data_IF_924655290631
#
_entry.id   IF_924655290631
#
_cell.length_a   1.000
_cell.length_b   1.000
_cell.length_c   1.000
_cell.angle_alpha   90.00
_cell.angle_beta   90.00
_cell.angle_gamma   90.00
#
_symmetry.space_group_name_H-M   'P 1'
#
loop_
_entity.id
_entity.type
_entity.pdbx_description
1 polymer ?
#
# COMPACT_ATOMS: atom_id res chain seq x y z
N UNK A 1 20.12 45.38 -40.05
CA UNK A 1 21.43 44.67 -39.63
C UNK A 1 21.37 44.36 -38.08
N UNK A 2 21.51 43.38 -37.45
CA UNK A 2 22.52 43.29 -36.03
C UNK A 2 21.83 43.72 -35.14
N UNK A 3 21.34 43.16 -33.98
CA UNK A 3 21.63 42.26 -32.96
C UNK A 3 22.18 42.69 -31.41
N UNK A 4 21.54 42.60 -30.53
CA UNK A 4 22.38 42.55 -29.15
C UNK A 4 21.28 41.69 -28.62
N UNK A 5 21.99 40.32 -28.23
CA UNK A 5 21.56 39.53 -27.48
C UNK A 5 22.32 38.77 -26.72
N UNK A 6 22.16 39.36 -25.43
CA UNK A 6 22.81 38.49 -23.72
C UNK A 6 24.24 38.65 -23.49
N UNK A 7 24.79 38.57 -22.34
CA UNK A 7 25.07 37.46 -21.59
C UNK A 7 24.57 37.01 -20.00
N UNK A 8 23.66 36.27 -20.16
CA UNK A 8 23.47 35.93 -18.81
C UNK A 8 24.14 33.84 -18.51
N UNK A 9 24.99 34.45 -19.23
CA UNK A 9 25.64 32.55 -19.49
C UNK A 9 26.54 31.96 -18.30
N UNK A 10 27.04 33.14 -17.41
CA UNK A 10 28.58 33.19 -16.38
C UNK A 10 28.33 32.26 -14.50
N UNK A 11 27.34 32.09 -14.49
CA UNK A 11 26.44 31.47 -12.95
C UNK A 11 26.57 30.46 -12.91
N UNK A 12 26.18 29.45 -13.45
CA UNK A 12 25.93 27.92 -13.51
C UNK A 12 27.21 26.84 -13.46
N UNK A 13 28.13 27.53 -13.90
CA UNK A 13 29.51 26.71 -14.18
C UNK A 13 30.46 26.92 -12.37
N UNK A 14 29.93 28.00 -11.71
CA UNK A 14 30.94 28.28 -10.73
C UNK A 14 30.08 27.26 -9.46
N UNK A 15 28.88 26.52 -9.23
CA UNK A 15 28.40 26.27 -8.55
C UNK A 15 28.59 24.68 -8.64
N UNK A 16 29.20 23.90 -9.77
CA UNK A 16 29.44 22.57 -10.11
C UNK A 16 30.66 22.51 -9.52
N UNK A 17 31.59 23.12 -9.49
CA UNK A 17 33.26 23.06 -8.75
C UNK A 17 33.54 23.31 -7.24
N UNK A 18 32.23 24.33 -7.01
CA UNK A 18 32.62 23.92 -5.40
C UNK A 18 31.86 22.58 -4.60
N UNK A 19 31.20 22.02 -5.40
CA UNK A 19 30.28 20.62 -4.55
C UNK A 19 32.09 19.43 -4.72
N UNK A 20 32.90 19.35 -5.81
CA UNK A 20 33.76 18.24 -6.31
C UNK A 20 35.02 18.60 -4.90
N UNK A 21 34.85 19.05 -4.46
CA UNK A 21 36.69 19.83 -4.00
C UNK A 21 35.98 19.48 -2.18
N UNK A 22 34.99 18.49 -2.18
CA UNK A 22 34.12 18.75 -0.53
C UNK A 22 34.22 16.96 -0.52
N UNK A 23 34.78 16.23 -1.38
CA UNK A 23 34.76 14.69 -0.99
C UNK A 23 36.02 13.84 -1.61
N UNK A 24 36.36 14.15 -0.98
CA UNK A 24 38.63 13.91 -0.99
C UNK A 24 39.04 14.55 0.87
N UNK A 25 38.21 13.47 1.37
CA UNK A 25 38.83 13.59 2.72
C UNK A 25 38.32 12.63 3.50
N UNK A 26 38.46 11.49 3.71
CA UNK A 26 38.01 10.76 4.61
C UNK A 26 39.00 9.50 5.13
N UNK A 27 40.19 9.63 5.91
CA UNK A 27 41.30 8.65 6.18
C UNK A 27 40.56 7.40 7.25
N UNK A 28 40.79 6.01 6.45
CA UNK A 28 40.17 5.18 7.08
C UNK A 28 40.85 4.61 8.46
N UNK A 29 40.12 4.32 9.70
CA UNK A 29 40.66 4.09 10.85
C UNK A 29 40.11 4.03 11.96
N UNK A 30 39.63 3.15 12.36
CA UNK A 30 39.13 2.82 13.95
C UNK A 30 37.75 1.34 14.05
N UNK A 31 38.43 0.32 13.99
CA UNK A 31 37.95 -0.83 14.30
C UNK A 31 37.90 -0.73 15.58
N UNK A 32 36.19 -1.54 15.74
CA UNK A 32 36.44 -2.02 17.36
C UNK A 32 36.79 -1.76 18.76
N UNK A 33 36.09 -1.31 19.09
CA UNK A 33 35.52 -1.69 21.04
C UNK A 33 34.60 -2.10 21.39
N UNK A 34 34.27 -3.00 21.41
CA UNK A 34 33.50 -3.61 22.64
C UNK A 34 33.65 -3.08 23.88
N UNK A 35 33.18 -2.50 24.62
CA UNK A 35 33.73 -3.22 26.21
C UNK A 35 32.38 -2.43 27.49
N UNK A 36 31.46 -3.03 27.65
CA UNK A 36 31.02 -3.13 29.03
C UNK A 36 29.67 -1.70 29.91
N UNK A 37 28.66 -2.54 29.82
CA UNK A 37 27.91 -1.37 30.69
C UNK A 37 28.17 -1.94 32.35
N UNK A 38 28.30 -0.91 33.00
CA UNK A 38 28.30 -0.98 34.41
C UNK A 38 26.86 0.20 34.94
N UNK A 39 26.27 -0.56 35.29
CA UNK A 39 24.89 -0.20 35.98
C UNK A 39 25.61 -0.07 37.45
N UNK A 40 25.32 1.54 37.76
CA UNK A 40 25.59 1.95 39.36
C UNK A 40 23.80 2.66 39.60
N UNK A 41 23.07 1.90 40.80
CA UNK A 41 21.99 1.89 41.31
C UNK A 41 22.73 3.36 42.45
N UNK A 42 21.51 4.31 42.46
CA UNK A 42 21.79 5.52 43.51
C UNK A 42 20.46 5.85 44.19
N UNK A 43 20.64 4.27 45.24
CA UNK A 43 19.20 4.70 46.08
C UNK A 43 19.00 6.00 47.03
N UNK A 44 18.20 7.04 46.81
CA UNK A 44 17.49 7.81 47.71
C UNK A 44 16.20 7.52 48.71
N UNK A 45 16.37 7.69 49.93
CA UNK A 45 14.90 8.13 50.63
C UNK A 45 14.53 9.03 50.97
N UNK A 46 13.33 9.38 51.03
CA UNK A 46 12.52 10.38 51.44
C UNK A 46 11.16 10.75 50.72
N UNK A 47 10.01 10.73 51.53
CA UNK A 47 9.51 11.56 52.15
C UNK A 47 7.62 10.69 51.98
N UNK A 48 7.38 9.83 53.26
CA UNK A 48 5.90 9.41 53.38
C UNK A 48 4.90 10.91 53.25
N UNK A 49 4.39 11.16 52.05
CA UNK A 49 2.87 11.80 52.49
C UNK A 49 2.22 10.85 52.47
N UNK A 50 1.64 10.99 53.81
CA UNK A 50 -0.15 9.64 54.03
C UNK A 50 -1.03 10.52 52.80
N UNK A 51 -1.62 9.94 51.44
CA UNK A 51 -2.67 10.68 51.05
C UNK A 51 -3.61 9.58 51.50
N UNK A 52 -4.81 9.98 52.44
CA UNK A 52 -5.88 9.06 52.70
C UNK A 52 -7.00 9.19 51.19
N UNK A 53 -6.74 8.09 50.17
CA UNK A 53 -7.43 7.75 49.27
C UNK A 53 -8.84 7.06 50.12
N UNK A 54 -10.02 7.49 49.54
CA UNK A 54 -10.94 7.25 49.71
C UNK A 54 -11.22 6.26 48.60
N UNK A 55 -11.50 4.39 49.14
CA UNK A 55 -11.69 4.06 48.37
C UNK A 55 -12.61 3.57 48.11
N UNK A 56 -13.03 3.73 46.69
CA UNK A 56 -14.66 2.89 46.65
C UNK A 56 -14.41 1.67 45.46
N UNK A 57 -14.88 0.76 45.98
CA UNK A 57 -15.19 -0.45 45.33
C UNK A 57 -15.19 -0.35 43.67
N UNK A 58 -14.03 -0.75 43.09
CA UNK A 58 -14.21 -1.57 41.84
C UNK A 58 -15.19 -2.33 41.42
N UNK A 59 -16.66 -2.26 39.96
CA UNK A 59 -16.90 -2.93 39.34
C UNK A 59 -16.26 -4.03 39.04
N UNK A 60 -16.90 -5.44 39.01
CA UNK A 60 -16.21 -6.58 38.98
C UNK A 60 -16.02 -6.84 37.64
N UNK A 61 -14.93 -6.97 37.21
CA UNK A 61 -14.37 -7.27 35.31
C UNK A 61 -14.70 -8.71 35.44
N UNK A 62 -15.01 -8.64 34.13
CA UNK A 62 -14.89 -10.54 33.67
C UNK A 62 -14.02 -11.39 33.32
N UNK A 63 -13.56 -12.02 33.74
CA UNK A 63 -12.81 -12.79 33.27
C UNK A 63 -12.37 -13.39 32.05
N UNK A 64 -11.06 -13.19 31.59
CA UNK A 64 -10.11 -13.57 30.24
C UNK A 64 -10.28 -14.55 30.40
N UNK A 65 -11.07 -15.30 29.09
CA UNK A 65 -11.51 -16.42 27.95
C UNK A 65 -10.02 -16.53 28.00
N UNK A 66 -9.14 -17.99 28.31
CA UNK A 66 -8.60 -18.78 27.92
C UNK A 66 -8.71 -19.19 26.60
N UNK A 67 -7.94 -18.60 25.95
CA UNK A 67 -7.53 -18.67 24.32
C UNK A 67 -6.78 -20.46 24.50
N UNK A 68 -7.38 -21.16 24.21
CA UNK A 68 -6.59 -22.76 23.78
C UNK A 68 -5.86 -22.27 22.01
N UNK A 69 -4.50 -21.85 22.63
CA UNK A 69 -4.03 -22.08 21.26
C UNK A 69 -3.67 -23.11 20.71
N UNK A 70 -3.95 -23.90 19.52
CA UNK A 70 -3.45 -25.20 18.93
C UNK A 70 -1.99 -24.61 18.48
N UNK A 71 -1.18 -25.24 19.18
CA UNK A 71 0.09 -25.56 18.63
C UNK A 71 0.24 -25.96 16.74
N UNK A 72 1.37 -25.59 16.05
CA UNK A 72 1.50 -25.37 14.24
C UNK A 72 1.68 -26.67 14.83
N UNK A 73 1.77 -27.88 13.54
CA UNK A 73 1.41 -28.99 12.87
C UNK A 73 3.01 -28.90 12.19
N UNK A 74 3.88 -29.32 11.91
CA UNK A 74 5.06 -29.83 10.99
C UNK A 74 4.83 -29.71 9.62
N UNK A 75 4.93 -29.02 8.37
CA UNK A 75 4.67 -29.30 6.93
C UNK A 75 5.53 -30.70 6.82
N UNK A 76 4.80 -31.29 5.62
CA UNK A 76 5.23 -32.61 5.37
C UNK A 76 6.46 -32.45 3.98
N UNK A 77 7.11 -33.21 4.21
CA UNK A 77 8.70 -33.04 3.42
C UNK A 77 8.30 -33.03 1.68
N UNK A 78 8.48 -32.53 0.79
CA UNK A 78 8.56 -32.78 -0.41
C UNK A 78 9.94 -33.53 -1.14
N UNK A 79 9.65 -34.41 -1.68
CA UNK A 79 10.40 -35.54 -2.70
C UNK A 79 11.21 -35.06 -3.48
N UNK A 80 12.34 -35.25 -3.98
CA UNK A 80 13.47 -34.78 -5.28
C UNK A 80 12.75 -35.43 -6.50
N UNK A 81 12.26 -34.68 -7.82
CA UNK A 81 12.49 -34.88 -8.83
C UNK A 81 13.72 -34.58 -9.84
N UNK A 82 14.36 -35.69 -9.89
CA UNK A 82 14.97 -35.67 -11.07
C UNK A 82 14.96 -35.06 -12.04
N UNK A 83 16.54 -34.33 -12.74
CA UNK A 83 17.21 -34.44 -13.98
C UNK A 83 16.66 -35.31 -15.27
N UNK A 84 16.00 -34.02 -16.21
CA UNK A 84 16.37 -34.96 -17.37
C UNK A 84 16.67 -33.54 -18.48
N UNK A 85 17.79 -34.03 -19.05
CA UNK A 85 17.97 -33.73 -20.49
C UNK A 85 17.38 -33.34 -21.30
N UNK A 86 17.74 -31.99 -22.16
CA UNK A 86 18.07 -32.01 -23.51
C UNK A 86 16.87 -32.33 -24.93
N UNK A 87 16.63 -31.51 -25.48
CA UNK A 87 16.00 -31.98 -26.39
C UNK A 87 15.61 -30.89 -27.02
N UNK A 88 16.29 -30.43 -28.48
CA UNK A 88 16.05 -29.66 -29.54
C UNK A 88 15.54 -30.66 -30.90
N UNK A 89 14.47 -30.33 -31.63
CA UNK A 89 14.45 -30.59 -33.19
C UNK A 89 13.59 -29.71 -33.80
N UNK A 90 14.04 -29.62 -34.84
CA UNK A 90 13.35 -28.60 -35.96
C UNK A 90 11.89 -29.66 -36.20
N UNK A 91 10.75 -28.65 -36.83
CA UNK A 91 10.44 -28.75 -38.34
C UNK A 91 8.61 -29.77 -38.31
N UNK A 92 7.83 -28.80 -39.20
CA UNK A 92 7.36 -29.44 -40.23
C UNK A 92 5.90 -29.59 -40.01
N UNK A 93 4.83 -28.80 -39.94
CA UNK A 93 3.85 -29.15 -40.74
C UNK A 93 3.31 -30.40 -41.71
N UNK A 94 2.14 -30.69 -41.02
CA UNK A 94 1.25 -31.76 -41.28
C UNK A 94 0.26 -31.62 -41.54
N UNK A 95 -0.31 -31.23 -42.12
CA UNK A 95 -2.13 -31.63 -42.10
C UNK A 95 -2.40 -32.60 -42.22
N UNK A 96 -3.62 -33.48 -41.49
CA UNK A 96 -4.28 -34.81 -41.49
C UNK A 96 -5.56 -34.15 -42.23
N UNK A 97 -5.83 -35.19 -43.19
CA UNK A 97 -6.89 -35.56 -44.11
C UNK A 97 -8.23 -35.11 -43.53
N UNK A 98 -9.58 -34.68 -44.73
CA UNK A 98 -10.60 -34.47 -44.64
C UNK A 98 -11.78 -35.77 -44.07
N UNK A 99 -11.83 -35.72 -42.94
CA UNK A 99 -12.90 -37.07 -42.20
C UNK A 99 -14.40 -36.84 -42.87
N UNK A 100 -15.24 -37.24 -43.89
CA UNK A 100 -16.26 -37.36 -44.09
C UNK A 100 -17.48 -37.98 -42.52
N UNK A 101 -18.41 -36.72 -42.73
CA UNK A 101 -19.95 -37.47 -42.42
C UNK A 101 -20.02 -38.19 -40.93
N UNK A 102 -19.78 -37.78 -39.66
CA UNK A 102 -21.16 -38.00 -38.53
C UNK A 102 -21.82 -37.23 -38.58
N UNK A 103 -23.28 -37.71 -38.41
CA UNK A 103 -24.63 -37.23 -38.76
C UNK A 103 -25.18 -36.22 -37.88
N UNK A 104 -26.33 -35.55 -37.83
CA UNK A 104 -27.08 -34.75 -36.98
C UNK A 104 -27.47 -35.38 -35.59
N UNK A 105 -26.26 -35.42 -34.55
CA UNK A 105 -26.69 -35.36 -33.66
C UNK A 105 -26.73 -34.13 -32.40
N UNK A 106 -26.18 -33.39 -33.08
CA UNK A 106 -25.78 -31.97 -32.53
C UNK A 106 -27.08 -31.15 -31.80
N UNK A 107 -28.37 -31.21 -31.97
CA UNK A 107 -29.40 -30.77 -31.59
C UNK A 107 -30.55 -31.08 -30.59
N UNK A 108 -30.21 -31.77 -29.63
CA UNK A 108 -30.77 -32.49 -28.48
C UNK A 108 -29.62 -31.68 -27.65
N UNK A 109 -28.60 -31.52 -27.53
CA UNK A 109 -27.67 -31.59 -26.33
C UNK A 109 -27.81 -29.43 -26.33
N UNK A 110 -28.28 -28.79 -27.46
CA UNK A 110 -28.19 -27.52 -27.30
C UNK A 110 -29.78 -26.76 -26.47
N UNK A 111 -31.15 -28.03 -26.55
CA UNK A 111 -31.84 -27.28 -25.45
C UNK A 111 -32.27 -27.55 -24.51
N UNK A 112 -31.46 -28.56 -23.92
CA UNK A 112 -31.55 -28.84 -22.73
C UNK A 112 -30.52 -28.38 -21.97
N UNK A 113 -29.36 -27.87 -22.50
CA UNK A 113 -28.24 -27.21 -22.21
C UNK A 113 -29.05 -25.55 -22.01
N UNK A 114 -29.53 -24.80 -23.26
CA UNK A 114 -30.28 -23.77 -22.75
C UNK A 114 -31.67 -23.50 -21.67
N UNK A 115 -32.07 -24.58 -21.51
CA UNK A 115 -33.50 -25.15 -20.36
C UNK A 115 -32.20 -24.82 -18.75
N UNK A 116 -31.11 -25.60 -18.93
CA UNK A 116 -30.11 -25.54 -17.95
C UNK A 116 -29.54 -23.96 -17.49
N UNK A 117 -29.02 -23.50 -18.50
CA UNK A 117 -28.70 -22.14 -18.54
C UNK A 117 -29.27 -21.17 -17.86
N UNK A 118 -30.69 -21.25 -18.70
CA UNK A 118 -32.17 -20.25 -17.94
C UNK A 118 -32.59 -20.93 -16.64
N UNK A 119 -32.44 -22.14 -16.33
CA UNK A 119 -32.20 -22.35 -14.46
C UNK A 119 -31.34 -22.24 -13.95
N UNK A 120 -30.12 -21.76 -14.12
CA UNK A 120 -29.06 -21.44 -13.62
C UNK A 120 -28.75 -19.91 -13.13
N UNK A 121 -29.52 -18.81 -14.75
CA UNK A 121 -29.44 -17.82 -14.39
C UNK A 121 -30.53 -17.32 -13.15
N UNK A 122 -31.77 -18.39 -13.33
CA UNK A 122 -32.86 -18.29 -12.60
C UNK A 122 -32.66 -18.35 -11.04
N UNK A 123 -31.51 -18.92 -10.49
CA UNK A 123 -30.93 -19.22 -9.71
C UNK A 123 -29.64 -18.14 -8.87
N UNK A 124 -29.73 -16.72 -9.67
CA UNK A 124 -28.84 -16.02 -9.05
C UNK A 124 -29.80 -15.35 -8.16
N UNK A 125 -28.75 -14.56 -7.26
CA UNK A 125 -29.31 -13.97 -6.35
C UNK A 125 -30.59 -12.98 -6.90
N UNK A 126 -31.59 -12.66 -6.21
CA UNK A 126 -32.39 -11.23 -6.88
C UNK A 126 -32.01 -10.23 -6.68
N UNK A 127 -30.73 -9.50 -5.93
CA UNK A 127 -30.49 -8.36 -6.31
C UNK A 127 -29.66 -8.02 -7.69
N UNK A 128 -28.88 -8.98 -8.05
CA UNK A 128 -28.20 -9.76 -8.89
C UNK A 128 -29.33 -9.40 -10.26
N UNK A 129 -29.85 -10.44 -10.65
CA UNK A 129 -31.33 -10.68 -11.38
C UNK A 129 -31.81 -9.29 -11.85
N UNK A 130 -32.21 -8.60 -10.49
CA UNK A 130 -32.99 -6.97 -10.60
C UNK A 130 -32.26 -6.36 -11.21
N UNK A 131 -30.75 -6.08 -11.45
CA UNK A 131 -29.63 -5.56 -11.72
C UNK A 131 -29.65 -5.71 -13.34
N UNK A 132 -29.86 -7.18 -13.51
CA UNK A 132 -29.14 -7.38 -15.11
C UNK A 132 -30.86 -7.08 -15.87
N UNK A 133 -31.96 -7.27 -15.01
CA UNK A 133 -32.76 -6.63 -15.53
C UNK A 133 -32.92 -5.45 -16.16
N UNK A 134 -32.59 -4.46 -15.31
CA UNK A 134 -31.99 -3.06 -15.71
C UNK A 134 -31.03 -2.84 -16.62
N UNK A 135 -30.05 -3.10 -16.55
CA UNK A 135 -28.82 -2.73 -17.03
C UNK A 135 -28.39 -4.50 -17.62
N UNK A 136 -28.74 -4.39 -18.73
CA UNK A 136 -28.11 -5.89 -19.48
C UNK A 136 -27.03 -5.36 -20.10
N UNK A 137 -26.07 -6.19 -20.20
CA UNK A 137 -24.53 -6.22 -20.71
C UNK A 137 -24.79 -6.65 -22.42
N UNK A 138 -23.80 -5.85 -22.89
CA UNK A 138 -23.95 -5.95 -24.68
C UNK A 138 -23.74 -7.52 -24.46
N UNK A 139 -23.09 -7.85 -23.43
CA UNK A 139 -22.24 -9.72 -24.03
C UNK A 139 -23.66 -10.37 -24.28
N UNK A 140 -24.53 -10.02 -23.54
CA UNK A 140 -26.23 -10.71 -23.28
C UNK A 140 -27.12 -10.76 -24.14
N UNK A 141 -26.65 -8.98 -24.71
CA UNK A 141 -28.08 -8.63 -25.50
C UNK A 141 -27.81 -9.16 -26.67
N UNK A 142 -28.65 -9.39 -27.96
CA UNK A 142 -28.69 -9.27 -29.37
C UNK A 142 -28.28 -8.67 -29.85
N UNK A 143 -27.87 -8.07 -30.96
CA UNK A 143 -26.62 -7.17 -31.95
C UNK A 143 -27.70 -6.36 -31.91
N UNK A 144 -29.00 -6.28 -32.00
CA UNK A 144 -29.78 -5.36 -32.68
C UNK A 144 -31.08 -4.91 -31.18
N UNK A 145 -30.50 -5.11 -29.79
CA UNK A 145 -31.20 -4.58 -28.90
C UNK A 145 -30.81 -3.20 -28.90
N UNK A 146 -32.39 -2.52 -28.42
CA UNK A 146 -32.30 -1.09 -28.26
C UNK A 146 -32.24 -1.48 -26.57
N UNK A 147 -31.59 -0.16 -26.26
CA UNK A 147 -30.88 0.36 -24.78
C UNK A 147 -32.09 0.26 -23.95
N UNK A 148 -32.12 0.07 -22.55
CA UNK A 148 -33.14 0.00 -21.57
C UNK A 148 -33.60 1.45 -21.31
N UNK A 149 -34.36 1.89 -21.19
CA UNK A 149 -34.66 3.52 -20.60
C UNK A 149 -34.14 3.56 -19.39
N UNK A 150 -33.18 3.33 -18.18
CA UNK A 150 -32.13 3.01 -17.54
C UNK A 150 -31.14 3.72 -18.08
N UNK A 151 -30.64 2.85 -18.84
CA UNK A 151 -29.52 2.76 -20.11
C UNK A 151 -29.58 4.28 -20.76
N UNK A 152 -30.55 4.64 -21.16
CA UNK A 152 -30.77 6.35 -22.17
C UNK A 152 -30.39 7.34 -21.30
N UNK A 153 -31.77 7.31 -19.55
CA UNK A 153 -31.03 8.27 -19.13
C UNK A 153 -29.47 7.96 -18.53
N UNK A 154 -29.05 7.40 -17.86
CA UNK A 154 -27.78 7.44 -17.38
C UNK A 154 -26.82 6.20 -18.19
N UNK A 155 -26.16 6.12 -18.91
CA UNK A 155 -24.64 4.81 -19.60
C UNK A 155 -24.41 4.01 -18.51
N UNK A 156 -23.85 4.75 -17.53
CA UNK A 156 -23.43 3.80 -16.39
C UNK A 156 -23.75 4.06 -15.13
N UNK A 157 -24.54 3.36 -14.11
CA UNK A 157 -25.29 3.27 -13.21
C UNK A 157 -24.21 3.15 -11.90
N UNK A 158 -22.85 3.10 -12.19
CA UNK A 158 -21.81 3.03 -11.01
C UNK A 158 -20.92 4.33 -10.90
N UNK A 159 -20.71 5.30 -12.16
CA UNK A 159 -20.10 6.26 -12.31
C UNK A 159 -20.84 7.72 -11.89
N UNK A 160 -20.19 8.72 -11.23
CA UNK A 160 -20.72 9.88 -11.12
C UNK A 160 -21.33 10.30 -12.46
N UNK A 161 -22.46 10.93 -13.18
CA UNK A 161 -22.33 11.24 -14.49
C UNK A 161 -23.02 13.05 -13.75
N UNK A 162 -22.80 13.70 -14.84
CA UNK A 162 -22.75 15.27 -14.92
C UNK A 162 -24.11 15.49 -15.58
N UNK A 163 -25.25 16.11 -15.17
CA UNK A 163 -26.14 16.50 -16.12
C UNK A 163 -26.12 17.42 -17.23
N UNK A 164 -26.27 17.07 -18.70
CA UNK A 164 -26.72 18.17 -19.57
C UNK A 164 -26.75 19.21 -18.96
N UNK A 165 -28.28 19.59 -18.91
CA UNK A 165 -28.66 20.85 -18.50
C UNK A 165 -28.25 21.64 -17.52
N UNK A 166 -28.56 21.02 -15.96
CA UNK A 166 -28.14 21.63 -14.89
C UNK A 166 -26.39 21.87 -14.14
N UNK A 167 -25.45 20.83 -15.35
CA UNK A 167 -24.31 20.92 -15.22
C UNK A 167 -23.79 20.43 -13.88
N UNK A 168 -24.51 19.82 -12.93
CA UNK A 168 -24.66 19.32 -11.44
C UNK A 168 -24.27 17.83 -11.58
N UNK A 169 -23.20 17.27 -10.60
CA UNK A 169 -22.64 15.81 -10.94
C UNK A 169 -23.89 15.37 -9.70
N UNK A 170 -24.44 14.10 -10.57
CA UNK A 170 -25.48 13.01 -9.35
C UNK A 170 -24.53 12.12 -9.09
N UNK A 171 -25.04 11.66 -7.96
CA UNK A 171 -24.61 10.43 -7.12
C UNK A 171 -24.81 9.50 -8.62
N UNK A 172 -24.02 8.13 -8.08
CA UNK A 172 -24.06 6.90 -8.74
C UNK A 172 -25.07 6.11 -8.28
N UNK A 173 -26.29 5.42 -9.24
CA UNK A 173 -27.83 5.27 -8.98
C UNK A 173 -27.37 4.07 -7.74
N UNK A 174 -26.46 3.17 -7.68
CA UNK A 174 -25.71 2.33 -6.79
C UNK A 174 -24.73 3.06 -6.08
N UNK A 175 -24.66 3.28 -4.48
CA UNK A 175 -23.41 3.67 -3.48
C UNK A 175 -21.99 2.42 -3.79
N UNK A 176 -21.27 3.21 -3.49
CA UNK A 176 -19.79 2.20 -3.12
C UNK A 176 -19.90 0.71 -2.87
N UNK A 177 -20.86 0.74 -1.34
CA UNK A 177 -21.36 0.29 -0.59
C UNK A 177 -22.26 -1.19 -1.27
N UNK A 178 -23.43 -0.74 -1.55
CA UNK A 178 -24.07 -1.57 -2.90
C UNK A 178 -22.93 -2.30 -4.20
N UNK A 179 -22.39 -1.43 -4.31
CA UNK A 179 -21.71 -1.95 -5.73
C UNK A 179 -20.46 -2.74 -5.01
N UNK A 180 -20.03 -2.53 -3.81
CA UNK A 180 -19.26 -4.02 -3.68
C UNK A 180 -20.03 -5.22 -3.22
N UNK A 181 -21.40 -5.20 -2.49
CA UNK A 181 -22.11 -5.88 -2.78
C UNK A 181 -22.51 -6.82 -3.98
N UNK A 182 -23.04 -5.89 -4.68
CA UNK A 182 -22.65 -7.08 -6.20
C UNK A 182 -22.18 -7.34 -6.60
N UNK A 183 -20.36 -6.84 -6.73
CA UNK A 183 -19.53 -7.80 -7.09
C UNK A 183 -18.92 -8.70 -6.40
N UNK A 184 -19.37 -8.58 -4.97
CA UNK A 184 -19.37 -9.63 -4.02
C UNK A 184 -20.07 -11.01 -4.33
N UNK A 185 -21.39 -10.87 -4.91
CA UNK A 185 -22.59 -12.04 -5.52
C UNK A 185 -21.94 -12.35 -6.78
N UNK A 186 -21.42 -11.27 -7.49
CA UNK A 186 -21.27 -11.48 -9.17
C UNK A 186 -20.18 -12.58 -9.46
N UNK A 187 -18.92 -12.29 -8.40
CA UNK A 187 -17.84 -13.02 -7.87
C UNK A 187 -18.48 -14.33 -7.70
N UNK A 188 -19.00 -14.87 -6.39
CA UNK A 188 -19.57 -15.80 -5.62
C UNK A 188 -20.39 -16.53 -6.42
N UNK A 189 -20.78 -16.34 -7.82
CA UNK A 189 -21.54 -16.86 -9.14
C UNK A 189 -20.73 -16.88 -10.19
N UNK A 190 -19.86 -16.20 -10.40
CA UNK A 190 -18.83 -16.19 -11.57
C UNK A 190 -19.72 -15.21 -12.71
N UNK A 191 -20.48 -14.16 -12.03
CA UNK A 191 -20.72 -13.48 -13.44
C UNK A 191 -20.11 -12.24 -13.27
N UNK A 192 -19.15 -11.88 -12.24
CA UNK A 192 -18.20 -10.78 -12.24
C UNK A 192 -18.28 -10.00 -13.56
N UNK A 193 -17.67 -10.31 -14.77
CA UNK A 193 -17.36 -9.49 -15.91
C UNK A 193 -18.81 -9.10 -16.42
N UNK A 194 -19.89 -9.94 -16.61
CA UNK A 194 -20.79 -9.50 -16.97
C UNK A 194 -21.28 -7.89 -16.23
N UNK A 195 -20.80 -7.69 -15.28
CA UNK A 195 -21.52 -6.00 -14.34
C UNK A 195 -20.13 -5.21 -15.42
N UNK A 196 -20.57 -3.80 -15.30
CA UNK A 196 -20.01 -3.14 -15.84
C UNK A 196 -18.12 -2.65 -14.99
N UNK A 197 -17.48 -1.64 -15.32
CA UNK A 197 -16.22 -2.00 -14.45
C UNK A 197 -16.55 -0.72 -13.82
N UNK A 198 -16.23 -1.12 -12.58
CA UNK A 198 -16.32 -0.58 -11.14
C UNK A 198 -14.77 -0.52 -10.32
N UNK A 199 -14.31 0.28 -9.65
CA UNK A 199 -13.24 0.38 -8.57
C UNK A 199 -13.28 -0.52 -7.53
N UNK A 200 -14.53 -1.07 -7.35
CA UNK A 200 -14.54 -2.57 -6.59
C UNK A 200 -14.41 -3.57 -7.24
N UNK A 201 -14.33 -3.62 -8.61
CA UNK A 201 -14.27 -4.81 -9.69
C UNK A 201 -12.62 -5.51 -8.80
N UNK A 202 -12.70 -7.06 -9.13
CA UNK A 202 -11.34 -7.83 -8.45
C UNK A 202 -10.51 -7.30 -9.33
N UNK A 203 -10.95 -7.40 -10.87
CA UNK A 203 -9.63 -7.27 -12.11
C UNK A 203 -8.94 -6.06 -11.73
N UNK A 204 -10.07 -4.68 -11.69
CA UNK A 204 -9.33 -3.36 -11.44
C UNK A 204 -8.46 -3.30 -9.86
N UNK A 205 -8.99 -4.25 -9.17
CA UNK A 205 -8.00 -3.38 -7.67
C UNK A 205 -7.04 -4.20 -7.82
N UNK A 206 -6.63 -5.58 -8.54
CA UNK A 206 -5.57 -6.32 -8.50
C UNK A 206 -4.78 -5.53 -9.77
N UNK A 207 -5.33 -4.50 -11.24
CA UNK A 207 -4.43 -4.33 -11.92
C UNK A 207 -3.85 -2.54 -11.16
N UNK A 208 -4.48 -1.82 -10.65
CA UNK A 208 -4.45 -0.97 -9.97
C UNK A 208 -3.51 -1.00 -8.92
N UNK A 209 -3.16 -1.99 -7.84
CA UNK A 209 -2.45 -2.50 -7.16
C UNK A 209 -1.33 -2.82 -7.70
N UNK A 210 -1.12 -3.65 -8.98
CA UNK A 210 0.48 -3.86 -9.60
C UNK A 210 0.70 -3.14 -10.28
N UNK A 211 0.04 -1.89 -10.91
CA UNK A 211 0.08 -0.58 -11.98
C UNK A 211 0.94 0.41 -11.42
N UNK A 212 0.57 0.72 -9.83
CA UNK A 212 0.37 1.67 -9.17
C UNK A 212 1.43 1.16 -7.56
N UNK A 213 1.23 0.35 -6.82
CA UNK A 213 2.13 -0.43 -5.66
C UNK A 213 1.28 0.20 -4.47
N UNK A 214 2.03 0.49 -3.44
CA UNK A 214 1.67 0.83 -2.34
C UNK A 214 2.33 2.52 -2.34
N UNK A 215 1.21 3.28 -1.74
CA UNK A 215 1.68 4.61 -2.04
C UNK A 215 1.48 5.68 -1.13
N UNK A 216 1.19 4.49 0.22
CA UNK A 216 1.38 5.24 1.84
C UNK A 216 2.69 5.86 1.67
N UNK A 217 2.31 7.76 2.34
CA UNK A 217 3.78 8.46 2.89
C UNK A 217 4.53 7.44 3.72
N UNK A 218 5.39 7.84 3.11
CA UNK A 218 6.60 7.10 3.96
C UNK A 218 7.34 5.87 3.73
N UNK A 219 6.38 4.85 3.18
CA UNK A 219 6.66 3.34 3.10
C UNK A 219 5.90 3.11 1.35
N UNK A 220 5.49 4.10 1.03
CA UNK A 220 4.99 4.01 -0.15
C UNK A 220 6.72 3.87 -1.15
N UNK A 221 6.43 3.05 -2.42
CA UNK A 221 7.03 3.24 -3.55
C UNK A 221 8.25 4.38 -4.25
N UNK A 222 8.88 4.53 -3.82
CA UNK A 222 9.95 5.96 -3.93
C UNK A 222 9.78 7.15 -2.91
N UNK A 223 8.85 6.54 -1.54
CA UNK A 223 8.97 7.70 -0.42
C UNK A 223 10.23 7.21 0.24
N UNK A 224 10.12 8.38 1.50
CA UNK A 224 11.66 8.17 2.48
C UNK A 224 10.77 8.60 3.41
N UNK A 225 10.69 7.69 4.84
CA UNK A 225 10.45 7.94 6.04
C UNK A 225 11.30 8.82 6.73
N UNK A 226 10.13 9.67 7.67
CA UNK A 226 10.86 11.30 7.81
C UNK A 226 11.23 11.31 9.09
N UNK A 227 11.60 9.69 9.98
CA UNK A 227 12.55 9.67 11.09
C UNK A 227 12.02 9.90 12.21
N UNK A 228 12.06 9.63 13.56
CA UNK A 228 11.54 10.37 14.65
C UNK A 228 12.22 11.90 15.24
N UNK A 229 11.96 12.59 16.02
CA UNK A 229 12.43 13.73 16.50
C UNK A 229 13.87 13.42 17.08
N UNK A 230 14.01 12.53 17.78
CA UNK A 230 15.51 12.49 18.33
C UNK A 230 16.69 11.80 17.61
N UNK A 231 15.93 11.02 16.42
CA UNK A 231 16.83 10.15 15.35
C UNK A 231 17.60 11.16 14.30
N UNK A 232 16.50 12.29 14.26
CA UNK A 232 16.94 13.70 13.32
C UNK A 232 18.03 14.30 14.27
N UNK A 233 17.93 14.46 15.38
CA UNK A 233 18.66 15.59 16.12
C UNK A 233 20.10 14.79 16.92
N UNK A 234 19.79 13.61 16.78
CA UNK A 234 21.07 12.57 17.68
C UNK A 234 22.51 13.21 16.98
N UNK A 235 22.64 13.26 16.42
CA UNK A 235 23.97 13.53 15.75
C UNK A 235 24.03 14.96 15.94
N UNK A 236 23.30 16.20 15.77
CA UNK A 236 23.83 17.47 16.32
C UNK A 236 24.14 17.42 17.94
N UNK A 237 23.12 17.18 18.41
CA UNK A 237 23.15 16.70 20.03
C UNK A 237 24.75 16.16 20.44
N UNK A 238 24.82 14.92 19.65
CA UNK A 238 25.72 14.20 20.09
C UNK A 238 27.62 15.44 19.50
N UNK A 239 27.47 16.21 18.68
CA UNK A 239 28.53 16.68 18.23
C UNK A 239 28.56 18.20 18.81
N UNK A 240 27.59 18.24 19.62
CA UNK A 240 27.39 19.58 20.78
C UNK A 240 27.67 19.41 22.16
N UNK A 241 27.70 17.98 22.31
CA UNK A 241 28.27 17.18 23.37
C UNK A 241 29.81 17.43 23.73
N UNK A 242 30.64 16.42 22.18
CA UNK A 242 31.71 16.47 21.84
C UNK A 242 32.39 17.94 21.98
N UNK A 243 31.70 19.06 21.38
CA UNK A 243 32.27 20.51 21.45
C UNK A 243 32.37 21.39 22.80
N UNK A 244 31.57 20.77 23.61
CA UNK A 244 31.62 20.80 24.74
C UNK A 244 32.82 20.54 25.61
N UNK A 245 32.98 19.25 25.69
CA UNK A 245 33.81 18.32 26.35
C UNK A 245 35.11 19.14 25.82
N UNK A 246 35.65 19.37 24.19
CA UNK A 246 36.95 19.64 24.21
C UNK A 246 37.07 20.96 24.52
N UNK A 247 35.91 22.01 24.64
CA UNK A 247 36.07 23.32 25.65
C UNK A 247 36.01 23.56 26.56
N UNK A 248 35.68 22.48 27.52
CA UNK A 248 35.59 22.21 29.10
C UNK A 248 37.17 22.51 29.61
N UNK A 249 38.01 22.13 29.62
CA UNK A 249 39.39 22.03 30.09
C UNK A 249 39.82 23.90 29.75
N UNK A 250 39.44 24.37 28.56
CA UNK A 250 39.93 25.51 28.71
C UNK A 250 38.79 26.68 29.56
N UNK A 251 37.57 26.61 29.67
CA UNK A 251 36.93 27.12 30.52
C UNK A 251 36.60 27.24 32.11
N UNK A 252 36.90 25.34 32.33
CA UNK A 252 37.42 25.44 33.95
C UNK A 252 39.27 26.22 34.53
N UNK A 253 40.06 26.64 33.51
CA UNK A 253 41.04 27.26 33.53
C UNK A 253 40.84 28.58 34.02
N UNK A 254 39.89 29.10 32.97
CA UNK A 254 39.17 30.67 33.04
C UNK A 254 38.63 30.81 34.09
N UNK A 255 37.39 29.96 34.56
CA UNK A 255 36.72 30.12 36.03
C UNK A 255 37.48 29.79 37.30
N UNK A 256 38.92 29.26 36.89
CA UNK A 256 39.74 29.09 37.96
C UNK A 256 40.36 30.58 38.60
N UNK A 257 40.60 31.02 37.38
CA UNK A 257 41.86 32.07 37.21
C UNK A 257 41.31 33.37 38.21
N UNK A 258 40.01 33.30 37.61
CA UNK A 258 38.77 34.60 37.30
C UNK A 258 38.24 34.79 39.51
N UNK A 259 37.70 33.03 39.56
CA UNK A 259 36.92 32.96 40.88
C UNK A 259 35.50 33.03 40.94
N UNK A 260 35.04 32.23 41.71
CA UNK A 260 33.02 32.10 41.65
C UNK A 260 32.42 33.45 41.97
N UNK A 261 33.18 34.27 42.81
CA UNK A 261 32.55 35.58 42.88
C UNK A 261 32.46 36.68 41.65
N UNK A 262 33.66 36.33 40.63
CA UNK A 262 33.40 37.69 39.98
C UNK A 262 33.09 36.64 38.23
N UNK A 263 32.32 35.65 38.48
CA UNK A 263 32.49 35.03 36.90
C UNK A 263 30.93 35.45 36.65
N UNK A 264 30.55 36.38 34.96
CA UNK A 264 29.43 36.62 34.96
C UNK A 264 28.65 35.78 33.75
N UNK A 265 29.64 34.49 33.26
CA UNK A 265 28.89 34.05 32.22
C UNK A 265 28.60 32.87 32.66
N UNK A 266 27.35 33.01 32.93
CA UNK A 266 26.20 32.30 33.69
C UNK A 266 25.30 31.50 32.17
N UNK A 267 24.52 30.22 32.27
CA UNK A 267 24.00 29.96 31.28
C UNK A 267 22.99 30.48 31.27
N UNK A 268 21.88 30.52 30.26
CA UNK A 268 20.31 31.08 30.72
C UNK A 268 19.37 30.09 30.26
#
# INVERSE_FOLDING_TARGET
MTDEVEPFRCRAQEISNRKAAKLSEVPADARNTCLTNQVLRVTSPREKVQLTLYRLPAPPYPAPLTSNRPQPTDPPGFPPSVSSSSGLCHSSEAAPAPYERAGPRLRQHTMASAAKCVQLARALPEPLQRFFARWPPASIQSADAAPTSYQEQRPDPFRFCKHPVTGKWQDPVYSYRRQAQLVRLAREHGVEDLLPETTKGTEYQLAHRVEHGLRVKGTGVGQKVKGHIHERHMIAKMEQRRKAMMEMPKLIKAWKRVGKRNWTKWPK
#
